data_IF_426964692237
#
_entry.id   IF_426964692237
#
_cell.length_a   1.000
_cell.length_b   1.000
_cell.length_c   1.000
_cell.angle_alpha   90.00
_cell.angle_beta   90.00
_cell.angle_gamma   90.00
#
_symmetry.space_group_name_H-M   'P 1'
#
loop_
_entity.id
_entity.type
_entity.pdbx_description
1 polymer ?
#
# COMPACT_ATOMS: atom_id res chain seq x y z
N UNK A 1 -9.05 28.24 71.86
CA UNK A 1 -9.92 27.85 71.06
C UNK A 1 -10.09 28.12 69.25
N UNK A 2 -9.64 28.47 68.14
CA UNK A 2 -9.13 27.13 67.44
C UNK A 2 -9.64 26.00 67.64
N UNK A 3 -10.53 25.58 66.22
CA UNK A 3 -9.58 25.74 65.01
C UNK A 3 -11.36 25.70 63.81
N UNK A 4 -10.36 26.41 62.81
CA UNK A 4 -11.28 26.53 61.34
C UNK A 4 -10.88 25.52 60.68
N UNK A 5 -11.94 24.39 60.04
CA UNK A 5 -11.11 23.12 59.33
C UNK A 5 -11.18 23.74 58.02
N UNK A 6 -10.38 23.93 56.60
CA UNK A 6 -10.11 24.19 55.66
C UNK A 6 -10.14 22.95 54.84
N UNK A 7 -10.95 22.38 54.00
CA UNK A 7 -10.74 21.29 53.34
C UNK A 7 -10.46 21.90 52.30
N UNK A 8 -8.76 21.66 51.85
CA UNK A 8 -8.49 21.42 50.50
C UNK A 8 -8.78 20.27 49.86
N UNK A 9 -9.47 20.82 48.72
CA UNK A 9 -9.85 19.36 47.84
C UNK A 9 -8.73 19.66 46.89
N UNK A 10 -7.78 18.91 46.47
CA UNK A 10 -6.81 18.92 45.73
C UNK A 10 -7.47 18.13 44.90
N UNK A 11 -8.00 18.75 43.78
CA UNK A 11 -8.03 18.45 42.20
C UNK A 11 -7.21 17.89 41.22
N UNK A 12 -6.82 16.47 41.58
CA UNK A 12 -5.63 15.52 40.56
C UNK A 12 -6.98 16.03 39.23
N UNK A 13 -6.37 16.69 38.98
CA UNK A 13 -7.18 16.71 36.89
C UNK A 13 -5.50 15.88 36.61
N UNK A 14 -5.72 14.34 36.56
CA UNK A 14 -5.08 13.95 35.40
C UNK A 14 -5.52 13.54 34.15
N UNK A 15 -4.82 14.78 33.52
CA UNK A 15 -4.99 15.05 31.89
C UNK A 15 -4.83 12.91 31.33
N UNK A 16 -5.41 12.69 31.83
CA UNK A 16 -6.18 11.09 30.29
C UNK A 16 -5.82 12.11 29.00
N UNK A 17 -4.79 11.98 28.60
CA UNK A 17 -4.40 12.30 26.70
C UNK A 17 -4.93 11.11 26.57
N UNK A 18 -6.60 11.48 25.87
CA UNK A 18 -6.74 10.37 24.84
C UNK A 18 -5.84 10.22 24.05
N UNK A 19 -5.06 9.00 24.07
CA UNK A 19 -4.20 8.80 22.52
C UNK A 19 -5.07 8.96 21.62
N UNK A 20 -4.13 9.85 20.90
CA UNK A 20 -4.78 10.06 19.58
C UNK A 20 -4.14 8.90 18.44
N UNK A 21 -5.44 8.48 18.30
CA UNK A 21 -4.86 6.85 17.72
C UNK A 21 -4.53 7.07 16.18
N UNK A 22 -3.57 5.96 16.18
CA UNK A 22 -2.47 6.16 14.83
C UNK A 22 -2.84 6.52 13.62
N UNK A 23 -2.87 7.14 12.94
CA UNK A 23 -2.65 7.57 11.33
C UNK A 23 -1.81 7.10 10.72
N UNK A 24 -0.46 6.48 10.83
CA UNK A 24 0.69 6.03 10.33
C UNK A 24 1.47 5.54 11.15
N UNK A 25 2.17 4.43 11.30
CA UNK A 25 3.12 4.14 11.70
C UNK A 25 4.26 3.45 10.08
N UNK A 26 5.32 4.94 9.68
CA UNK A 26 5.82 5.06 8.54
C UNK A 26 7.28 4.38 8.80
N UNK A 27 7.72 4.36 10.07
CA UNK A 27 8.74 3.76 10.54
C UNK A 27 9.03 2.18 10.86
N UNK A 28 7.44 1.82 11.21
CA UNK A 28 7.76 0.13 11.90
C UNK A 28 7.87 0.26 13.43
N UNK A 29 7.92 1.54 13.87
CA UNK A 29 8.66 1.16 15.56
C UNK A 29 7.07 1.03 16.33
N UNK A 30 6.07 0.81 15.81
CA UNK A 30 4.90 1.17 16.72
C UNK A 30 4.43 2.10 17.52
N UNK A 31 4.92 3.56 16.87
CA UNK A 31 4.55 4.68 17.54
C UNK A 31 4.52 5.77 16.00
N UNK A 32 3.53 6.52 16.06
CA UNK A 32 2.40 7.25 15.19
C UNK A 32 3.76 8.22 14.28
N UNK A 33 3.90 8.47 12.92
CA UNK A 33 4.32 9.13 12.14
C UNK A 33 3.36 10.39 11.96
N UNK A 34 3.27 11.32 11.63
CA UNK A 34 3.01 12.70 11.49
C UNK A 34 2.84 12.88 9.90
N UNK A 35 2.68 13.28 8.38
CA UNK A 35 3.25 13.69 7.93
C UNK A 35 2.15 15.01 7.27
N UNK A 36 2.27 16.15 6.80
CA UNK A 36 1.68 17.04 5.70
C UNK A 36 2.10 17.19 4.46
N UNK A 37 1.22 16.98 3.42
CA UNK A 37 1.34 17.70 2.04
C UNK A 37 1.06 19.26 1.48
N UNK A 38 2.24 20.03 0.99
CA UNK A 38 1.36 21.40 1.14
C UNK A 38 2.02 21.73 -0.45
N UNK A 39 1.38 21.90 -1.11
CA UNK A 39 1.39 22.44 -2.57
C UNK A 39 2.09 24.36 -2.30
N UNK A 40 3.06 24.17 -3.24
CA UNK A 40 3.45 25.25 -3.46
C UNK A 40 2.74 26.12 -4.06
N UNK A 41 3.26 27.87 -3.42
CA UNK A 41 2.08 29.00 -4.84
C UNK A 41 1.76 28.96 -5.75
N UNK A 42 2.76 28.36 -6.21
CA UNK A 42 2.90 28.06 -7.90
C UNK A 42 1.79 26.91 -8.51
N UNK A 43 1.65 26.27 -7.52
CA UNK A 43 0.64 24.80 -7.84
C UNK A 43 0.88 23.92 -8.13
N UNK A 44 2.61 24.05 -8.69
CA UNK A 44 3.46 23.37 -9.65
C UNK A 44 3.89 21.85 -9.39
N UNK A 45 4.33 22.12 -7.47
CA UNK A 45 4.67 21.10 -6.85
C UNK A 45 4.42 21.03 -5.45
N UNK A 46 4.59 20.26 -4.73
CA UNK A 46 3.81 19.93 -3.48
C UNK A 46 5.25 19.47 -2.51
N UNK A 47 5.16 19.81 -1.33
CA UNK A 47 5.98 19.90 -0.33
C UNK A 47 5.45 18.58 0.46
N UNK A 48 6.12 17.42 0.86
CA UNK A 48 6.20 16.73 1.66
C UNK A 48 6.88 16.78 3.24
N UNK A 49 6.27 16.92 4.04
CA UNK A 49 7.36 16.65 5.09
C UNK A 49 6.56 15.88 6.30
N UNK A 50 7.68 14.89 6.54
CA UNK A 50 7.34 13.48 7.75
C UNK A 50 8.09 13.79 8.82
N UNK A 51 7.30 14.40 9.63
CA UNK A 51 7.39 14.16 11.29
C UNK A 51 7.60 12.37 11.86
N UNK A 52 8.97 12.26 12.33
CA UNK A 52 9.12 10.50 12.71
C UNK A 52 8.65 10.35 14.62
N UNK A 53 7.66 9.84 14.51
CA UNK A 53 7.30 9.67 16.07
C UNK A 53 8.46 9.38 16.27
N UNK A 54 8.29 9.81 18.01
CA UNK A 54 9.05 9.39 19.06
C UNK A 54 10.68 9.78 18.80
N UNK A 55 10.93 10.72 17.38
CA UNK A 55 12.01 11.64 17.91
C UNK A 55 11.89 12.99 17.15
N UNK A 56 12.90 13.58 17.27
CA UNK A 56 12.83 15.08 16.67
C UNK A 56 13.46 14.95 15.06
N UNK A 57 13.41 13.88 14.45
CA UNK A 57 13.49 13.94 13.15
C UNK A 57 12.26 13.91 12.30
N UNK A 58 12.67 15.57 11.38
CA UNK A 58 11.65 15.81 10.48
C UNK A 58 12.35 15.73 9.25
N UNK A 59 11.70 15.11 8.33
CA UNK A 59 12.22 15.21 6.43
C UNK A 59 11.49 15.60 6.09
N UNK A 60 11.82 16.64 4.83
CA UNK A 60 10.65 17.51 4.40
C UNK A 60 11.64 18.03 2.89
N UNK A 61 10.93 17.27 1.65
CA UNK A 61 10.93 17.24 0.77
C UNK A 61 9.96 18.02 -0.23
N UNK A 62 10.64 18.43 -1.83
CA UNK A 62 9.52 18.92 -2.94
C UNK A 62 9.14 17.61 -3.69
N UNK A 63 8.41 16.83 -4.49
CA UNK A 63 7.88 16.37 -5.32
C UNK A 63 6.67 17.16 -6.04
N UNK A 64 6.55 16.59 -7.58
CA UNK A 64 5.62 16.84 -8.43
C UNK A 64 4.61 15.75 -7.92
N UNK A 65 3.54 15.89 -7.14
CA UNK A 65 2.27 15.00 -7.32
C UNK A 65 1.90 14.70 -7.79
N UNK A 66 1.23 16.13 -8.87
CA UNK A 66 0.12 16.70 -9.19
C UNK A 66 -1.19 16.25 -8.58
N UNK A 67 -2.01 15.36 -8.67
CA UNK A 67 -3.44 14.92 -7.83
C UNK A 67 -3.08 14.56 -6.83
N UNK A 68 -1.84 13.85 -6.78
CA UNK A 68 -1.06 12.60 -6.18
C UNK A 68 -0.79 12.42 -4.53
N UNK A 69 -0.40 11.87 -3.84
CA UNK A 69 0.06 11.87 -2.16
C UNK A 69 0.61 10.85 -1.69
N UNK A 70 0.56 10.99 -0.26
CA UNK A 70 1.34 10.02 0.17
C UNK A 70 0.34 8.38 0.73
N UNK A 71 0.41 7.87 0.37
CA UNK A 71 -0.59 6.34 0.91
C UNK A 71 0.47 5.49 1.66
N UNK A 72 0.18 5.12 2.57
CA UNK A 72 0.47 4.31 3.81
C UNK A 72 0.58 2.39 3.40
N UNK A 73 1.60 2.68 3.43
CA UNK A 73 1.87 0.76 2.61
C UNK A 73 0.86 -0.48 3.08
N UNK A 74 1.31 -1.36 2.00
CA UNK A 74 0.49 -2.71 2.17
C UNK A 74 1.05 -3.17 3.64
N UNK A 75 2.70 -3.42 3.14
CA UNK A 75 3.53 -4.02 4.43
C UNK A 75 4.01 -2.77 5.19
N UNK A 76 4.51 -3.37 6.64
CA UNK A 76 4.82 -2.76 7.61
C UNK A 76 5.92 -1.64 6.90
N UNK A 77 6.06 -0.29 7.65
CA UNK A 77 6.90 0.61 7.63
C UNK A 77 7.61 0.86 6.07
N UNK A 78 6.28 0.91 5.83
CA UNK A 78 6.76 1.27 4.03
C UNK A 78 5.31 2.78 3.53
N UNK A 79 5.54 3.14 2.92
CA UNK A 79 5.03 4.36 2.06
C UNK A 79 5.04 4.51 0.36
N UNK A 80 4.24 4.40 -0.28
CA UNK A 80 4.27 4.86 -1.83
C UNK A 80 4.12 6.27 -1.92
N UNK A 81 4.66 7.02 -2.75
CA UNK A 81 4.29 8.11 -3.66
C UNK A 81 3.80 7.89 -5.06
N UNK A 82 2.67 8.41 -5.84
CA UNK A 82 2.63 8.42 -6.88
C UNK A 82 3.46 9.55 -7.87
N UNK A 83 4.48 9.50 -8.32
CA UNK A 83 4.58 11.08 -8.91
C UNK A 83 4.02 11.24 -10.43
N UNK A 84 4.01 13.02 -10.20
CA UNK A 84 3.15 13.10 -11.67
C UNK A 84 1.86 12.55 -11.93
N UNK A 85 1.33 12.16 -10.89
CA UNK A 85 -0.23 11.54 -10.91
C UNK A 85 -1.06 13.09 -11.01
N UNK A 86 -1.79 12.29 -12.31
CA UNK A 86 -2.95 13.08 -12.83
C UNK A 86 -4.37 12.00 -12.60
N UNK A 87 -5.39 12.68 -12.31
CA UNK A 87 -6.95 11.97 -12.11
C UNK A 87 -7.36 11.26 -13.04
N UNK A 88 -6.54 11.56 -14.69
CA UNK A 88 -7.10 10.68 -15.67
C UNK A 88 -6.18 10.64 -16.40
N UNK A 89 -4.62 10.47 -15.71
CA UNK A 89 -3.80 9.73 -16.81
C UNK A 89 -3.58 8.26 -16.30
N UNK A 90 -4.08 7.70 -17.76
CA UNK A 90 -4.06 5.96 -17.15
C UNK A 90 -2.34 5.83 -16.68
N UNK A 91 -1.25 6.22 -17.37
CA UNK A 91 -0.05 6.41 -16.97
C UNK A 91 0.30 6.22 -15.62
N UNK A 92 0.79 5.20 -14.81
CA UNK A 92 1.00 5.44 -13.79
C UNK A 92 2.55 4.74 -13.48
N UNK A 93 2.81 6.00 -12.69
CA UNK A 93 4.39 5.46 -11.56
C UNK A 93 4.17 5.63 -10.54
N UNK A 94 4.76 4.35 -9.54
CA UNK A 94 4.70 4.75 -8.19
C UNK A 94 6.12 4.27 -7.40
N UNK A 95 6.42 4.96 -6.68
CA UNK A 95 7.47 4.67 -5.92
C UNK A 95 7.17 3.99 -4.34
N UNK A 96 7.45 2.81 -3.99
CA UNK A 96 7.88 2.89 -2.39
C UNK A 96 8.98 2.58 -2.23
N UNK A 97 8.59 3.21 -0.76
CA UNK A 97 10.00 3.87 0.25
C UNK A 97 9.59 2.68 1.10
N UNK A 98 10.89 2.31 2.13
CA UNK A 98 10.65 1.06 3.19
C UNK A 98 11.63 1.79 3.90
N UNK A 99 11.31 1.75 5.21
CA UNK A 99 12.36 2.29 6.98
C UNK A 99 13.17 1.47 6.81
N UNK A 100 14.56 2.20 6.83
CA UNK A 100 16.18 1.31 7.06
C UNK A 100 16.60 1.84 8.34
N UNK A 101 16.11 1.21 9.39
CA UNK A 101 16.60 1.11 10.45
C UNK A 101 18.14 1.54 10.63
N UNK A 102 18.71 0.69 9.88
CA UNK A 102 20.38 1.00 9.86
C UNK A 102 20.85 2.49 9.38
N UNK A 103 20.02 3.01 8.34
CA UNK A 103 20.28 4.33 7.68
C UNK A 103 19.33 5.16 8.30
N UNK A 104 18.94 4.94 9.31
CA UNK A 104 17.55 5.83 9.85
C UNK A 104 16.92 6.84 9.17
N UNK A 105 16.55 6.00 8.02
CA UNK A 105 15.74 7.02 6.48
C UNK A 105 15.22 5.60 6.37
N UNK A 106 14.24 6.47 5.58
CA UNK A 106 13.25 5.69 3.64
C UNK A 106 14.19 5.38 3.00
N UNK A 107 14.28 3.95 2.31
CA UNK A 107 14.82 3.77 1.35
C UNK A 107 14.59 4.00 0.39
N UNK A 108 14.37 3.76 -1.23
CA UNK A 108 13.25 3.86 -2.63
C UNK A 108 13.97 2.23 -2.21
N UNK A 109 12.55 1.46 -2.49
CA UNK A 109 12.77 0.07 -2.69
C UNK A 109 12.20 -0.41 -3.90
N UNK A 110 10.82 -0.19 -4.09
CA UNK A 110 10.74 -0.61 -5.77
C UNK A 110 9.95 0.80 -6.19
N UNK A 111 10.29 0.33 -7.71
CA UNK A 111 9.82 1.70 -8.70
C UNK A 111 8.65 0.80 -9.74
N UNK A 112 7.17 0.78 -9.59
CA UNK A 112 6.79 0.15 -10.64
C UNK A 112 6.30 1.22 -11.82
N UNK A 113 5.72 1.01 -12.92
CA UNK A 113 5.13 1.72 -14.06
C UNK A 113 3.81 0.31 -14.36
N UNK A 114 2.41 1.34 -14.95
CA UNK A 114 1.46 0.04 -15.55
C UNK A 114 0.48 1.25 -16.25
N UNK A 115 -0.26 0.59 -16.99
CA UNK A 115 -1.52 1.75 -17.49
C UNK A 115 -2.70 1.11 -16.20
N UNK A 116 -3.16 1.75 -15.77
CA UNK A 116 -5.11 2.01 -15.22
C UNK A 116 -6.00 2.30 -16.34
N UNK A 117 -6.12 1.26 -16.92
CA UNK A 117 -7.40 1.82 -17.89
C UNK A 117 -8.95 2.69 -17.20
N UNK A 118 -9.22 2.27 -15.91
CA UNK A 118 -10.30 2.31 -15.15
C UNK A 118 -10.05 3.56 -15.20
N UNK A 119 -9.45 4.30 -15.23
CA UNK A 119 -9.25 5.94 -14.20
C UNK A 119 -9.64 6.90 -15.50
N UNK A 120 -9.03 6.40 -16.97
CA UNK A 120 -9.86 7.14 -18.10
C UNK A 120 -10.69 7.55 -18.14
N UNK A 121 -11.07 9.41 -18.71
CA UNK A 121 -11.89 10.12 -18.73
C UNK A 121 -13.17 9.93 -19.21
N UNK A 122 -12.98 8.53 -20.52
CA UNK A 122 -14.35 7.96 -20.67
C UNK A 122 -15.22 7.43 -20.66
N UNK A 123 -14.44 6.83 -19.60
CA UNK A 123 -15.14 5.72 -18.57
C UNK A 123 -15.65 6.61 -16.75
N UNK A 124 -14.42 6.70 -16.62
CA UNK A 124 -14.59 8.09 -15.21
C UNK A 124 -15.67 9.53 -14.92
N UNK A 125 -15.63 9.88 -16.27
CA UNK A 125 -16.59 11.02 -16.83
C UNK A 125 -17.89 10.91 -17.14
N UNK A 126 -17.46 10.42 -18.50
CA UNK A 126 -18.51 9.91 -19.37
C UNK A 126 -18.98 9.02 -19.29
N UNK A 127 -19.00 7.95 -18.74
CA UNK A 127 -19.76 7.32 -18.39
C UNK A 127 -19.52 5.52 -19.43
N UNK A 128 -18.61 5.51 -20.15
CA UNK A 128 -18.69 4.97 -21.29
C UNK A 128 -18.54 3.43 -20.59
N UNK A 129 -19.04 2.30 -21.40
CA UNK A 129 -18.99 0.81 -20.76
C UNK A 129 -17.85 0.29 -21.35
N UNK A 130 -17.00 0.07 -20.21
CA UNK A 130 -15.73 -1.14 -21.22
C UNK A 130 -16.41 -2.77 -21.61
N UNK A 131 -15.32 -3.27 -22.42
CA UNK A 131 -15.41 -4.84 -22.19
C UNK A 131 -14.84 -4.83 -20.45
N UNK A 132 -15.13 -5.66 -20.04
CA UNK A 132 -14.87 -5.69 -18.69
C UNK A 132 -13.20 -6.39 -18.75
N UNK A 133 -13.11 -7.17 -19.67
CA UNK A 133 -11.48 -7.81 -19.68
C UNK A 133 -10.48 -6.62 -19.84
N UNK A 134 -10.94 -5.03 -20.18
CA UNK A 134 -9.58 -4.02 -20.52
C UNK A 134 -9.54 -3.18 -19.63
N UNK A 135 -10.64 -3.42 -18.15
CA UNK A 135 -10.46 -2.91 -17.18
C UNK A 135 -9.50 -3.08 -15.85
N UNK A 136 -8.42 -4.20 -16.71
CA UNK A 136 -7.36 -4.45 -15.73
C UNK A 136 -6.24 -4.37 -15.99
N UNK A 137 -5.23 -3.36 -14.98
CA UNK A 137 -4.49 -2.93 -14.90
C UNK A 137 -3.55 -3.32 -15.53
N UNK A 138 -2.48 -3.28 -17.03
CA UNK A 138 -1.57 -4.14 -17.90
C UNK A 138 0.08 -3.26 -17.82
N UNK A 139 0.37 -4.09 -18.71
CA UNK A 139 1.79 -3.24 -18.99
C UNK A 139 2.57 -2.58 -17.67
N UNK A 140 2.80 -3.48 -16.39
CA UNK A 140 3.20 -3.83 -15.34
C UNK A 140 5.09 -3.78 -15.71
N UNK A 141 5.51 -2.89 -15.34
CA UNK A 141 7.06 -2.78 -15.39
C UNK A 141 7.84 -2.31 -13.81
N UNK A 142 8.16 -3.66 -13.26
CA UNK A 142 8.43 -3.11 -11.95
C UNK A 142 10.19 -3.69 -11.73
N UNK A 143 10.88 -2.96 -10.81
CA UNK A 143 12.20 -2.47 -10.43
C UNK A 143 12.56 -2.43 -8.91
N UNK A 144 12.78 -4.10 -8.52
CA UNK A 144 13.21 -3.50 -7.15
C UNK A 144 14.55 -2.98 -7.10
N UNK A 145 14.84 -2.14 -5.95
CA UNK A 145 16.04 -1.05 -5.84
C UNK A 145 16.80 -1.34 -4.96
N UNK A 146 18.03 -2.05 -4.93
CA UNK A 146 19.47 -2.05 -4.38
C UNK A 146 19.15 -0.86 -3.73
N UNK A 147 19.23 -0.77 -2.36
CA UNK A 147 19.83 0.53 -1.16
C UNK A 147 20.60 1.33 -1.78
N UNK A 148 20.85 1.90 -1.82
CA UNK A 148 20.38 2.92 -0.47
C UNK A 148 19.45 4.78 -1.10
N UNK A 149 18.81 4.60 -1.99
CA UNK A 149 18.20 6.47 -2.56
C UNK A 149 17.34 6.65 -1.52
N UNK A 150 17.95 7.55 -0.70
CA UNK A 150 17.11 8.03 0.47
C UNK A 150 16.36 8.69 0.08
N UNK A 151 15.32 8.75 0.97
CA UNK A 151 14.22 9.89 0.78
C UNK A 151 14.29 11.28 0.98
N UNK A 152 15.30 11.46 2.23
CA UNK A 152 15.80 12.39 2.55
C UNK A 152 16.95 13.28 1.27
N UNK A 153 16.91 12.50 -0.01
CA UNK A 153 17.95 13.29 -1.34
C UNK A 153 17.57 12.78 -2.56
N UNK A 154 15.91 12.13 -2.71
CA UNK A 154 15.36 11.90 -3.66
C UNK A 154 14.60 12.58 -4.40
N UNK A 155 14.46 13.73 -4.08
CA UNK A 155 14.11 15.17 -4.63
C UNK A 155 15.21 16.10 -5.18
N UNK A 156 16.01 16.23 -4.70
CA UNK A 156 17.32 17.24 -5.09
C UNK A 156 18.17 16.60 -6.09
N UNK A 157 18.50 15.46 -6.08
CA UNK A 157 19.17 14.57 -6.92
C UNK A 157 18.30 13.57 -7.73
N UNK A 158 18.40 13.67 -9.11
CA UNK A 158 18.30 12.66 -10.56
C UNK A 158 19.51 11.16 -9.57
N UNK A 159 18.76 10.10 -8.59
CA UNK A 159 19.72 9.48 -7.94
C UNK A 159 19.77 8.31 -9.13
N UNK A 160 21.51 7.99 -8.76
CA UNK A 160 21.40 6.70 -9.75
C UNK A 160 20.99 5.41 -9.02
N UNK A 161 20.08 4.64 -9.45
CA UNK A 161 19.05 3.97 -8.89
C UNK A 161 19.48 2.65 -9.15
N UNK A 162 20.27 1.72 -8.75
CA UNK A 162 20.60 0.76 -8.64
C UNK A 162 19.58 -0.48 -8.42
N UNK A 163 19.37 -0.67 -9.89
CA UNK A 163 18.57 -1.78 -9.66
C UNK A 163 19.39 -3.37 -9.48
N UNK A 164 18.36 -4.39 -8.66
CA UNK A 164 18.22 -5.58 -8.01
C UNK A 164 18.30 -6.73 -9.36
N UNK A 165 19.57 -7.45 -9.17
CA UNK A 165 19.24 -8.91 -10.19
C UNK A 165 17.76 -9.07 -10.05
N UNK A 166 17.70 -10.32 -10.87
CA UNK A 166 16.30 -11.02 -11.02
C UNK A 166 16.27 -11.57 -9.79
N UNK A 167 17.08 -12.96 -9.26
CA UNK A 167 17.39 -13.39 -8.40
C UNK A 167 17.15 -12.77 -7.27
N UNK A 168 18.07 -11.74 -6.72
CA UNK A 168 17.67 -10.82 -5.67
C UNK A 168 16.38 -9.90 -5.70
N UNK A 169 15.57 -9.70 -6.67
CA UNK A 169 14.30 -9.24 -6.59
C UNK A 169 13.31 -10.49 -6.24
N UNK A 170 13.79 -11.71 -6.78
CA UNK A 170 12.61 -12.89 -6.27
C UNK A 170 12.60 -13.12 -4.84
N UNK A 171 13.84 -13.11 -4.57
CA UNK A 171 14.08 -13.05 -2.57
C UNK A 171 13.50 -12.19 -2.07
N UNK A 172 13.78 -11.03 -2.29
CA UNK A 172 12.39 -9.84 -1.94
C UNK A 172 11.19 -10.25 -1.73
N UNK A 173 10.43 -10.39 -3.16
CA UNK A 173 9.21 -11.08 -3.52
C UNK A 173 9.01 -12.12 -2.15
N UNK A 174 9.50 -12.71 -2.01
CA UNK A 174 9.55 -14.12 -1.36
C UNK A 174 9.33 -13.75 0.10
N UNK A 175 10.15 -12.42 0.46
CA UNK A 175 9.50 -12.09 1.87
C UNK A 175 8.51 -11.61 2.17
N UNK A 176 7.93 -10.87 1.47
CA UNK A 176 6.73 -10.48 1.29
C UNK A 176 5.89 -11.02 1.43
N UNK A 177 5.84 -12.08 0.40
CA UNK A 177 5.00 -13.28 0.24
C UNK A 177 4.88 -14.14 1.63
N UNK A 178 5.76 -14.36 2.36
CA UNK A 178 6.47 -15.09 3.62
C UNK A 178 5.17 -14.50 4.42
N UNK A 179 5.13 -12.95 4.68
CA UNK A 179 4.52 -11.93 5.62
C UNK A 179 3.20 -12.02 5.03
N UNK A 180 3.06 -12.24 3.86
CA UNK A 180 1.43 -12.58 3.65
C UNK A 180 1.01 -13.91 4.14
N UNK A 181 1.51 -14.96 3.64
CA UNK A 181 1.62 -16.42 4.19
C UNK A 181 1.34 -16.62 5.69
N UNK A 182 1.79 -15.97 6.46
CA UNK A 182 2.25 -15.93 7.80
C UNK A 182 0.89 -15.01 8.34
N UNK A 183 -0.07 -14.44 7.73
CA UNK A 183 -1.32 -13.76 8.02
C UNK A 183 -2.41 -14.44 8.19
N UNK A 184 -1.90 -15.86 6.18
CA UNK A 184 -3.39 -15.81 5.95
C UNK A 184 -4.09 -16.28 6.66
N UNK A 185 -3.94 -17.19 7.88
CA UNK A 185 -4.44 -18.27 8.35
C UNK A 185 -5.54 -17.43 9.23
N UNK A 186 -5.81 -15.78 9.42
CA UNK A 186 -6.35 -15.00 9.83
C UNK A 186 -7.78 -14.75 9.34
N UNK A 187 -8.20 -15.39 7.67
CA UNK A 187 -9.24 -15.72 7.06
C UNK A 187 -9.62 -14.00 5.97
N UNK A 188 -10.49 -13.75 5.75
CA UNK A 188 -10.29 -12.75 4.76
C UNK A 188 -10.86 -11.49 5.47
N UNK A 189 -11.15 -11.55 6.81
CA UNK A 189 -11.21 -10.41 7.95
C UNK A 189 -9.98 -10.19 9.02
N UNK A 190 -9.18 -10.86 8.18
CA UNK A 190 -7.72 -10.41 8.69
C UNK A 190 -6.95 -9.13 8.42
N UNK A 191 -5.72 -9.43 8.95
CA UNK A 191 -5.20 -7.31 8.77
C UNK A 191 -4.43 -7.53 7.45
N UNK A 192 -4.85 -8.46 6.45
CA UNK A 192 -4.21 -8.43 5.32
C UNK A 192 -5.04 -7.15 4.39
N UNK A 193 -6.31 -7.64 4.77
CA UNK A 193 -7.49 -6.82 3.96
C UNK A 193 -8.14 -5.85 4.70
N UNK A 194 -7.53 -5.80 6.23
CA UNK A 194 -8.37 -4.61 7.21
C UNK A 194 -7.47 -4.15 8.13
N UNK A 195 -7.59 -2.66 8.14
CA UNK A 195 -6.80 -1.87 9.14
C UNK A 195 -8.23 -1.72 10.34
N UNK A 196 -7.87 -1.33 11.51
CA UNK A 196 -8.66 -0.84 12.58
C UNK A 196 -8.96 0.78 12.71
N UNK A 197 -9.63 0.98 11.99
CA UNK A 197 -10.17 2.69 12.49
C UNK A 197 -10.28 3.39 13.71
N UNK A 198 -10.54 5.13 13.67
CA UNK A 198 -10.20 5.26 14.78
C UNK A 198 -11.35 5.09 16.14
N UNK A 199 -12.64 4.47 15.40
CA UNK A 199 -13.84 4.14 16.31
C UNK A 199 -13.71 2.18 16.37
N UNK A 200 -12.64 1.83 16.34
CA UNK A 200 -12.55 0.53 16.15
C UNK A 200 -13.39 -0.43 14.88
N UNK A 201 -13.55 0.56 14.23
CA UNK A 201 -14.26 -0.01 12.97
C UNK A 201 -13.34 -0.53 11.77
N UNK A 202 -13.58 -1.48 11.29
CA UNK A 202 -12.47 -2.31 10.30
C UNK A 202 -12.83 -1.10 9.10
N UNK A 203 -11.71 -0.76 8.38
CA UNK A 203 -10.94 0.08 7.25
C UNK A 203 -10.49 -1.02 6.26
N UNK A 204 -11.03 -0.85 5.07
CA UNK A 204 -10.30 -1.91 4.47
C UNK A 204 -8.93 -1.29 3.83
N UNK A 205 -8.07 -2.00 3.37
CA UNK A 205 -6.88 -2.02 3.41
C UNK A 205 -6.72 -1.62 1.44
N UNK A 206 -5.94 -0.64 0.93
CA UNK A 206 -5.64 -0.53 -0.29
C UNK A 206 -4.37 -2.01 -0.72
N UNK A 207 -4.90 -2.40 -1.66
CA UNK A 207 -3.75 -3.59 -1.89
C UNK A 207 -3.12 -2.92 -3.04
N UNK A 208 -2.19 -3.17 -2.58
CA UNK A 208 -0.98 -2.76 -4.17
C UNK A 208 -0.98 -3.57 -5.57
N UNK A 209 -1.50 -3.14 -6.39
CA UNK A 209 -1.52 -4.00 -8.06
C UNK A 209 -0.11 -4.53 -7.98
N UNK A 210 1.06 -3.05 -8.64
CA UNK A 210 2.35 -3.63 -8.46
C UNK A 210 2.46 -4.80 -7.92
N UNK A 211 2.47 -5.13 -6.52
CA UNK A 211 2.56 -6.59 -5.07
C UNK A 211 1.20 -7.35 -5.85
N UNK A 212 0.18 -7.50 -6.57
CA UNK A 212 -0.71 -8.49 -7.09
C UNK A 212 0.09 -9.00 -8.31
N UNK A 213 1.21 -8.27 -8.95
CA UNK A 213 1.77 -8.38 -10.38
C UNK A 213 2.82 -9.55 -9.94
N UNK A 214 3.79 -8.76 -8.94
CA UNK A 214 4.76 -9.31 -8.42
C UNK A 214 4.14 -11.23 -8.08
N UNK A 215 3.07 -10.61 -7.47
CA UNK A 215 2.69 -12.56 -6.52
C UNK A 215 2.51 -13.54 -7.69
N UNK A 216 1.52 -12.94 -8.79
CA UNK A 216 1.41 -13.49 -9.98
C UNK A 216 2.63 -14.31 -10.77
N UNK A 217 3.45 -13.55 -11.01
CA UNK A 217 4.91 -14.07 -11.45
C UNK A 217 5.53 -14.85 -10.90
N UNK A 218 5.50 -14.73 -9.34
CA UNK A 218 5.95 -15.76 -8.44
C UNK A 218 5.50 -17.01 -8.37
N UNK A 219 4.18 -17.46 -8.36
CA UNK A 219 3.40 -19.14 -8.77
C UNK A 219 4.30 -19.79 -9.14
N UNK A 220 4.35 -21.00 -7.74
CA UNK A 220 5.17 -22.08 -8.37
C UNK A 220 4.32 -23.29 -7.35
N UNK A 221 4.73 -24.40 -7.63
CA UNK A 221 4.58 -25.82 -7.00
C UNK A 221 4.16 -25.30 -5.33
N UNK A 222 5.06 -24.96 -4.56
CA UNK A 222 5.16 -24.81 -3.02
C UNK A 222 4.56 -23.64 -2.59
N UNK A 223 3.47 -22.91 -3.72
CA UNK A 223 3.10 -21.63 -3.06
C UNK A 223 1.33 -21.53 -3.29
N UNK A 224 1.72 -21.99 -4.51
CA UNK A 224 0.31 -21.96 -5.23
C UNK A 224 -0.99 -22.26 -4.36
N UNK A 225 -1.15 -23.11 -3.59
CA UNK A 225 -2.08 -23.10 -2.67
C UNK A 225 -2.58 -21.92 -2.12
N UNK A 226 -1.18 -21.48 -1.51
CA UNK A 226 -1.38 -20.39 -0.51
C UNK A 226 -2.25 -18.47 -1.22
N UNK A 227 -1.07 -18.90 -2.75
CA UNK A 227 -1.38 -17.43 -3.42
C UNK A 227 -3.13 -18.25 -4.18
N UNK A 228 -3.88 -18.89 -4.43
CA UNK A 228 -4.46 -19.33 -4.34
C UNK A 228 -6.16 -19.12 -3.29
N UNK A 229 -5.49 -19.12 -2.13
CA UNK A 229 -6.11 -18.75 -0.63
C UNK A 229 -6.23 -17.54 -0.67
N UNK A 230 -5.04 -16.61 -1.09
CA UNK A 230 -5.06 -15.42 -0.69
C UNK A 230 -5.78 -14.34 -1.81
N UNK A 231 -5.79 -15.02 -3.32
CA UNK A 231 -6.94 -14.70 -4.24
C UNK A 231 -8.24 -14.81 -4.10
N UNK A 232 -8.94 -16.02 -3.16
CA UNK A 232 -9.69 -16.01 -2.40
C UNK A 232 -10.41 -15.44 -1.59
N UNK A 233 -9.78 -14.49 -0.89
CA UNK A 233 -9.91 -13.69 -0.19
C UNK A 233 -10.19 -12.17 -0.34
N UNK A 234 -9.00 -12.30 -1.45
CA UNK A 234 -9.40 -11.01 -2.16
C UNK A 234 -10.43 -10.50 -2.79
N UNK A 235 -11.31 -11.44 -3.59
CA UNK A 235 -12.53 -11.78 -3.85
C UNK A 235 -13.68 -11.39 -2.73
N UNK A 236 -13.06 -12.12 -2.10
CA UNK A 236 -14.60 -12.16 -0.39
C UNK A 236 -14.44 -10.56 0.13
N UNK A 237 -13.25 -9.86 -0.03
CA UNK A 237 -13.03 -8.47 0.35
C UNK A 237 -13.44 -7.42 -1.38
N UNK A 238 -13.73 -7.89 -2.07
CA UNK A 238 -14.71 -7.29 -3.01
C UNK A 238 -13.64 -6.75 -4.21
N UNK A 239 -12.12 -6.94 -3.88
CA UNK A 239 -11.04 -6.87 -4.86
C UNK A 239 -11.07 -7.71 -6.03
N UNK A 240 -12.21 -7.78 -6.88
CA UNK A 240 -12.37 -8.46 -7.79
C UNK A 240 -11.13 -8.62 -9.04
N UNK A 241 -11.14 -7.21 -8.71
CA UNK A 241 -9.77 -7.55 -10.22
C UNK A 241 -8.25 -8.18 -9.85
N UNK A 242 -7.84 -7.71 -8.50
CA UNK A 242 -7.09 -8.27 -8.11
C UNK A 242 -6.92 -9.98 -8.22
N UNK A 243 -8.07 -10.19 -7.86
CA UNK A 243 -8.40 -12.01 -7.84
C UNK A 243 -8.46 -12.46 -8.91
N UNK A 244 -8.54 -11.91 -9.71
CA UNK A 244 -8.92 -12.58 -11.40
C UNK A 244 -7.53 -12.33 -12.03
N UNK A 245 -6.43 -11.05 -11.63
CA UNK A 245 -5.06 -11.20 -12.34
C UNK A 245 -4.47 -12.58 -11.76
N UNK A 246 -4.88 -12.83 -10.00
CA UNK A 246 -3.72 -14.04 -9.47
C UNK A 246 -4.55 -15.48 -10.40
N UNK A 247 -5.43 -15.56 -10.22
CA UNK A 247 -6.27 -16.73 -10.88
C UNK A 247 -6.29 -16.94 -12.06
N UNK A 248 -6.17 -16.15 -13.04
CA UNK A 248 -5.64 -16.16 -13.82
C UNK A 248 -4.79 -17.07 -14.59
N UNK A 249 -3.33 -16.36 -14.28
CA UNK A 249 -1.94 -16.93 -13.87
C UNK A 249 -1.89 -18.53 -13.28
N UNK A 250 -2.67 -18.37 -12.19
CA UNK A 250 -2.61 -19.55 -11.51
C UNK A 250 -2.91 -20.73 -12.81
N UNK A 251 -4.71 -20.33 -13.32
CA UNK A 251 -5.13 -21.11 -14.30
C UNK A 251 -4.27 -21.09 -15.59
N UNK A 252 -3.61 -20.86 -15.81
CA UNK A 252 -2.41 -20.74 -16.61
C UNK A 252 -1.34 -21.58 -16.79
N UNK A 253 -0.80 -21.55 -15.58
CA UNK A 253 0.25 -22.22 -15.24
C UNK A 253 0.11 -24.21 -14.56
N UNK A 254 -1.32 -23.92 -14.15
CA UNK A 254 -1.75 -25.08 -12.96
C UNK A 254 -3.13 -25.46 -13.52
N UNK A 255 -3.60 -25.53 -15.11
CA UNK A 255 -4.90 -25.52 -15.29
C UNK A 255 -6.03 -26.98 -14.49
N UNK A 256 -4.96 -28.09 -14.29
CA UNK A 256 -5.84 -28.62 -13.24
C UNK A 256 -5.89 -29.05 -11.70
N UNK A 257 -5.94 -27.29 -11.09
CA UNK A 257 -6.31 -26.65 -10.30
C UNK A 257 -7.73 -26.31 -10.11
N UNK A 258 -8.58 -27.50 -9.93
CA UNK A 258 -9.95 -27.22 -10.05
C UNK A 258 -9.89 -26.24 -8.80
N UNK A 259 -9.88 -25.69 -7.70
CA UNK A 259 -10.54 -24.45 -7.21
C UNK A 259 -10.09 -22.97 -7.76
N UNK A 260 -9.33 -23.43 -8.58
CA UNK A 260 -8.51 -21.49 -9.12
C UNK A 260 -9.67 -21.41 -10.34
N UNK A 261 -10.20 -22.25 -10.40
CA UNK A 261 -11.01 -22.57 -12.20
C UNK A 261 -11.94 -22.07 -11.22
N UNK A 262 -12.84 -22.66 -10.02
CA UNK A 262 -13.86 -22.04 -9.56
C UNK A 262 -13.79 -21.01 -9.06
N UNK A 263 -12.75 -20.78 -7.93
CA UNK A 263 -12.39 -19.28 -7.68
C UNK A 263 -12.49 -17.99 -9.09
N UNK A 264 -12.03 -18.46 -10.12
CA UNK A 264 -11.97 -17.59 -11.40
C UNK A 264 -13.61 -17.73 -11.67
N UNK A 265 -14.01 -18.21 -11.71
CA UNK A 265 -15.58 -18.33 -12.32
C UNK A 265 -16.24 -17.63 -11.42
N UNK A 266 -16.34 -17.89 -10.28
CA UNK A 266 -17.04 -16.98 -9.12
C UNK A 266 -16.45 -15.08 -9.55
N UNK A 267 -15.34 -15.23 -9.54
CA UNK A 267 -14.78 -13.89 -9.47
C UNK A 267 -15.45 -12.80 -10.84
N UNK A 268 -15.71 -13.36 -12.05
CA UNK A 268 -15.90 -13.53 -13.64
C UNK A 268 -17.74 -13.20 -13.38
N UNK A 269 -18.06 -14.10 -12.06
CA UNK A 269 -19.54 -13.91 -12.01
C UNK A 269 -19.84 -12.80 -11.48
N UNK A 270 -19.11 -12.35 -10.34
CA UNK A 270 -19.14 -11.30 -9.72
C UNK A 270 -18.99 -9.89 -10.77
N UNK A 271 -17.55 -9.78 -11.48
CA UNK A 271 -17.20 -8.66 -12.47
C UNK A 271 -18.14 -8.73 -13.28
N UNK A 272 -19.69 -9.73 -14.14
CA UNK A 272 -20.85 -9.72 -14.57
C UNK A 272 -22.33 -9.51 -14.30
N UNK A 273 -22.47 -9.94 -12.89
CA UNK A 273 -23.69 -9.95 -12.45
C UNK A 273 -24.18 -8.96 -11.38
N UNK A 274 -22.54 -8.07 -10.78
CA UNK A 274 -23.20 -7.21 -9.74
C UNK A 274 -22.31 -6.16 -9.54
N UNK A 275 -22.85 -5.31 -10.74
CA UNK A 275 -22.29 -3.69 -11.01
C UNK A 275 -22.74 -2.74 -9.56
#
# INVERSE_FOLDING_TARGET
>A
MRVVFSFLILLAAGHLNAATKCEADLSGDGVCDSYTITRTEDGASSNITINIGATDKTVSEGFDLGDGGLSVGYFPAEFSLLLDFHTRDTDLTKYVFKWSAANKDWVLYKRATWVEPSIDERYSLYGEKFPKEELFPQGFHIERIACCTYFSAFSEVNPEIKVLSADDAAVEVSKELDLVFSKLPQGEKGELFYTLGNEGNKIRKNIPQDFIYETSMAINERNVGKINDYASYLYLNENNIMAALILKEIRKRYPDRVVATLNLADVYWSLVCDP
#
